data_IF_648676566363
#
_entry.id   IF_648676566363
#
_cell.length_a   1.000
_cell.length_b   1.000
_cell.length_c   1.000
_cell.angle_alpha   90.00
_cell.angle_beta   90.00
_cell.angle_gamma   90.00
#
_symmetry.space_group_name_H-M   'P 1'
#
loop_
_entity.id
_entity.type
_entity.pdbx_description
1 polymer ?
#
# COMPACT_ATOMS: atom_id res chain seq x y z
N UNK A 1 -40.76 17.64 -14.09
CA UNK A 1 -40.90 16.56 -14.94
C UNK A 1 -39.42 16.55 -15.82
N UNK A 2 -39.28 15.42 -15.89
CA UNK A 2 -39.34 14.07 -15.80
C UNK A 2 -38.30 13.11 -15.45
N UNK A 3 -38.95 11.93 -14.58
CA UNK A 3 -38.19 10.18 -14.43
C UNK A 3 -36.96 10.21 -14.81
N UNK A 4 -35.95 9.81 -14.01
CA UNK A 4 -34.86 8.70 -13.99
C UNK A 4 -35.62 7.32 -14.62
N UNK A 5 -35.31 6.64 -15.41
CA UNK A 5 -35.48 5.59 -16.06
C UNK A 5 -34.81 4.46 -15.20
N UNK A 6 -34.81 3.75 -14.44
CA UNK A 6 -34.10 2.29 -14.21
C UNK A 6 -34.02 1.56 -15.51
N UNK A 7 -33.13 0.54 -15.78
CA UNK A 7 -32.39 0.55 -16.97
C UNK A 7 -31.76 -0.63 -16.15
N UNK A 8 -32.66 -2.24 -15.88
CA UNK A 8 -32.01 -3.54 -16.14
C UNK A 8 -31.26 -4.30 -16.66
N UNK A 9 -29.86 -4.26 -17.05
CA UNK A 9 -28.60 -5.16 -17.51
C UNK A 9 -28.99 -6.38 -17.07
N UNK A 10 -29.69 -7.47 -17.95
CA UNK A 10 -29.56 -8.60 -17.71
C UNK A 10 -28.19 -9.58 -18.08
N UNK A 11 -27.73 -10.37 -16.99
CA UNK A 11 -26.48 -10.98 -17.25
C UNK A 11 -26.07 -11.44 -18.59
N UNK A 12 -24.35 -11.74 -19.17
CA UNK A 12 -24.47 -13.19 -18.84
C UNK A 12 -22.63 -13.57 -18.40
N UNK A 13 -22.35 -14.41 -18.18
CA UNK A 13 -21.35 -14.60 -17.38
C UNK A 13 -20.16 -15.22 -18.60
N UNK A 14 -18.99 -14.41 -18.28
CA UNK A 14 -17.67 -14.10 -19.44
C UNK A 14 -16.71 -15.82 -19.08
N UNK A 15 -17.75 -16.96 -20.51
CA UNK A 15 -16.54 -17.13 -20.70
C UNK A 15 -15.98 -16.78 -21.43
N UNK A 16 -14.91 -16.92 -21.75
CA UNK A 16 -13.78 -16.48 -23.15
C UNK A 16 -13.63 -17.71 -23.67
N UNK A 17 -14.63 -17.67 -24.76
CA UNK A 17 -14.23 -18.86 -26.14
C UNK A 17 -12.70 -19.13 -25.92
N UNK A 18 -12.50 -21.04 -26.09
CA UNK A 18 -11.74 -21.75 -26.77
C UNK A 18 -12.82 -21.73 -28.07
N UNK A 19 -11.97 -22.15 -29.44
CA UNK A 19 -13.27 -22.21 -30.37
C UNK A 19 -13.70 -24.04 -30.59
N UNK A 20 -14.80 -24.09 -30.67
CA UNK A 20 -15.58 -25.42 -30.85
C UNK A 20 -15.19 -25.91 -32.68
N UNK A 21 -14.30 -26.45 -32.92
CA UNK A 21 -14.90 -27.96 -33.93
C UNK A 21 -15.89 -28.50 -33.32
N UNK A 22 -17.10 -28.21 -34.30
CA UNK A 22 -17.95 -29.54 -33.90
C UNK A 22 -17.73 -30.97 -34.58
N UNK A 23 -17.57 -31.58 -33.48
CA UNK A 23 -17.46 -33.24 -33.75
C UNK A 23 -18.56 -33.84 -32.45
N UNK A 24 -19.48 -34.38 -33.18
CA UNK A 24 -20.59 -35.30 -32.11
C UNK A 24 -19.76 -36.27 -31.89
N UNK A 25 -18.99 -36.50 -30.07
CA UNK A 25 -18.47 -37.52 -29.40
C UNK A 25 -18.98 -37.40 -28.18
N UNK A 26 -19.68 -37.88 -27.74
CA UNK A 26 -20.01 -38.31 -26.36
C UNK A 26 -18.56 -39.42 -26.05
N UNK A 27 -17.93 -38.74 -25.68
CA UNK A 27 -17.08 -39.57 -24.42
C UNK A 27 -17.44 -38.92 -23.16
N UNK A 28 -18.40 -39.71 -22.43
CA UNK A 28 -18.61 -40.51 -21.28
C UNK A 28 -16.91 -40.70 -20.67
N UNK A 29 -16.57 -39.97 -19.76
CA UNK A 29 -15.29 -39.94 -19.17
C UNK A 29 -15.49 -41.13 -17.87
N UNK A 30 -15.54 -42.33 -18.58
CA UNK A 30 -16.11 -43.51 -17.48
C UNK A 30 -14.87 -43.67 -16.65
N UNK A 31 -15.18 -43.20 -15.45
CA UNK A 31 -14.62 -42.76 -14.37
C UNK A 31 -13.78 -44.41 -13.60
N UNK A 32 -15.01 -45.18 -14.12
CA UNK A 32 -15.17 -46.54 -12.89
C UNK A 32 -14.44 -47.96 -13.65
N UNK A 33 -13.18 -47.81 -14.32
CA UNK A 33 -12.71 -49.32 -13.82
C UNK A 33 -11.29 -49.41 -14.00
N UNK A 34 -10.49 -48.45 -13.83
CA UNK A 34 -9.01 -48.35 -13.60
C UNK A 34 -8.47 -48.47 -12.23
N UNK A 35 -8.76 -49.62 -12.05
CA UNK A 35 -7.99 -50.43 -10.72
C UNK A 35 -7.28 -50.79 -10.13
N UNK A 36 -6.96 -49.23 -8.85
CA UNK A 36 -5.81 -49.13 -8.47
C UNK A 36 -4.48 -49.88 -8.78
N UNK A 37 -4.59 -51.16 -8.56
CA UNK A 37 -3.79 -52.27 -9.06
C UNK A 37 -2.62 -51.83 -10.16
N UNK A 38 -3.53 -51.32 -11.74
CA UNK A 38 -3.41 -51.78 -12.73
C UNK A 38 -2.25 -50.39 -12.87
N UNK A 39 -2.34 -49.36 -12.45
CA UNK A 39 -2.07 -48.02 -12.62
C UNK A 39 -0.80 -48.29 -12.00
N UNK A 40 -1.06 -49.19 -10.42
CA UNK A 40 0.80 -48.93 -9.93
C UNK A 40 1.41 -50.18 -10.44
N UNK A 41 1.27 -51.06 -11.33
CA UNK A 41 1.41 -52.26 -11.81
C UNK A 41 2.55 -52.02 -13.15
N UNK A 42 1.57 -50.45 -14.07
CA UNK A 42 2.06 -49.67 -15.04
C UNK A 42 3.14 -48.69 -14.66
N UNK A 43 2.95 -48.14 -13.95
CA UNK A 43 4.14 -47.05 -12.70
C UNK A 43 4.99 -48.17 -12.48
N UNK A 44 4.73 -49.55 -11.90
CA UNK A 44 6.20 -50.50 -11.50
C UNK A 44 6.92 -50.56 -13.08
N UNK A 45 6.57 -50.62 -13.95
CA UNK A 45 7.07 -51.51 -15.08
C UNK A 45 7.74 -50.32 -15.76
N UNK A 46 7.06 -48.83 -15.94
CA UNK A 46 7.88 -48.02 -16.82
C UNK A 46 8.94 -47.55 -15.84
N UNK A 47 8.82 -47.20 -14.47
CA UNK A 47 9.91 -46.80 -13.80
C UNK A 47 10.70 -48.21 -13.50
N UNK A 48 10.40 -49.33 -13.83
CA UNK A 48 11.54 -50.35 -13.22
C UNK A 48 12.34 -50.95 -14.41
N UNK A 49 12.10 -50.36 -15.86
CA UNK A 49 12.80 -50.97 -17.10
C UNK A 49 13.32 -49.59 -17.45
N UNK A 50 13.70 -48.53 -16.57
CA UNK A 50 14.57 -46.98 -17.07
C UNK A 50 15.18 -46.45 -15.85
N UNK A 51 16.52 -46.87 -15.09
CA UNK A 51 16.74 -46.09 -14.40
C UNK A 51 16.80 -44.54 -14.37
N UNK A 52 16.82 -44.34 -15.48
CA UNK A 52 17.20 -42.36 -15.93
C UNK A 52 15.81 -41.77 -16.21
N UNK A 53 14.26 -42.64 -16.38
CA UNK A 53 13.06 -42.20 -16.04
C UNK A 53 13.04 -42.41 -14.13
N UNK A 54 13.27 -43.12 -13.34
CA UNK A 54 13.44 -43.12 -11.77
C UNK A 54 14.12 -42.01 -11.13
N UNK A 55 15.14 -41.43 -11.97
CA UNK A 55 15.99 -40.16 -11.21
C UNK A 55 14.77 -38.81 -11.64
N UNK A 56 14.44 -38.57 -12.69
CA UNK A 56 13.77 -37.64 -13.50
C UNK A 56 12.54 -37.90 -12.23
N UNK A 57 11.35 -38.57 -12.40
CA UNK A 57 10.85 -38.74 -11.26
C UNK A 57 10.97 -38.24 -10.16
N UNK A 58 11.92 -38.63 -9.38
CA UNK A 58 12.65 -38.24 -7.84
C UNK A 58 12.61 -36.70 -8.45
N UNK A 59 13.59 -36.16 -9.12
CA UNK A 59 13.50 -34.94 -9.18
C UNK A 59 12.92 -33.96 -9.45
N UNK A 60 11.54 -34.30 -10.35
CA UNK A 60 9.98 -33.57 -10.31
C UNK A 60 9.33 -33.80 -9.16
N UNK A 61 9.73 -34.83 -8.07
CA UNK A 61 9.02 -34.88 -6.55
C UNK A 61 9.44 -33.73 -6.03
N UNK A 62 11.16 -33.95 -5.77
CA UNK A 62 11.96 -33.38 -5.40
C UNK A 62 11.40 -31.92 -5.32
N UNK A 63 11.39 -31.34 -6.70
CA UNK A 63 11.39 -29.93 -6.76
C UNK A 63 9.69 -29.72 -6.85
N UNK A 64 8.92 -30.27 -6.29
CA UNK A 64 7.35 -30.33 -6.20
C UNK A 64 7.27 -29.87 -4.25
N UNK A 65 8.24 -31.01 -3.96
CA UNK A 65 8.68 -30.63 -2.44
C UNK A 65 9.12 -29.54 -2.07
N UNK A 66 9.87 -29.09 -2.77
CA UNK A 66 10.56 -27.90 -2.28
C UNK A 66 9.67 -26.88 -2.95
N UNK A 67 9.59 -26.40 -3.84
CA UNK A 67 8.13 -25.53 -3.94
C UNK A 67 7.25 -25.49 -3.16
N UNK A 68 6.57 -26.38 -2.82
CA UNK A 68 5.42 -26.70 -1.56
C UNK A 68 6.37 -25.52 -0.07
N UNK A 69 7.61 -26.28 0.39
CA UNK A 69 8.17 -25.66 1.50
C UNK A 69 8.38 -24.11 1.54
N UNK A 70 8.39 -23.42 -0.10
CA UNK A 70 8.72 -21.89 -0.27
C UNK A 70 7.51 -21.60 -0.27
N UNK A 71 6.13 -22.01 -0.78
CA UNK A 71 4.66 -21.73 -0.04
C UNK A 71 4.75 -21.59 1.25
N UNK A 72 5.15 -22.84 1.62
CA UNK A 72 4.45 -22.15 2.88
C UNK A 72 5.18 -21.57 3.78
N UNK A 73 7.01 -21.37 3.95
CA UNK A 73 7.26 -20.37 4.28
C UNK A 73 7.23 -19.09 4.05
N UNK A 74 6.90 -18.76 2.71
CA UNK A 74 6.34 -17.41 2.63
C UNK A 74 4.62 -16.89 3.16
N UNK A 75 4.33 -18.10 3.57
CA UNK A 75 2.87 -17.93 4.11
C UNK A 75 3.04 -17.52 6.10
N UNK A 76 3.86 -18.50 6.18
CA UNK A 76 4.31 -18.15 7.50
C UNK A 76 4.91 -16.54 8.11
N UNK A 77 5.80 -16.25 7.22
CA UNK A 77 6.26 -14.77 6.96
C UNK A 77 5.20 -14.03 6.71
N UNK A 78 4.19 -14.01 6.15
CA UNK A 78 2.72 -13.38 6.39
C UNK A 78 2.30 -13.49 7.42
N UNK A 79 1.93 -14.58 7.79
CA UNK A 79 1.25 -14.34 9.08
C UNK A 79 1.93 -13.86 10.11
N UNK A 80 3.07 -14.16 10.38
CA UNK A 80 4.08 -13.37 11.24
C UNK A 80 4.16 -11.73 11.32
N UNK A 81 4.01 -11.11 10.03
CA UNK A 81 4.08 -9.53 9.32
C UNK A 81 2.88 -8.98 10.22
N UNK A 82 1.72 -9.99 9.42
CA UNK A 82 0.32 -9.02 10.48
C UNK A 82 0.27 -9.43 11.80
N UNK A 83 0.96 -10.31 12.40
CA UNK A 83 1.05 -10.58 13.67
C UNK A 83 1.46 -9.54 14.46
N UNK A 84 2.34 -9.32 14.49
CA UNK A 84 3.54 -7.78 14.36
C UNK A 84 2.40 -6.92 14.14
N UNK A 85 1.66 -6.31 13.44
CA UNK A 85 1.16 -5.26 12.65
C UNK A 85 0.16 -5.27 13.60
N UNK A 86 -0.92 -6.49 14.45
CA UNK A 86 -1.87 -6.35 15.15
C UNK A 86 -1.15 -6.12 16.77
N UNK A 87 -0.12 -6.69 16.90
CA UNK A 87 0.67 -6.09 18.26
C UNK A 87 0.53 -4.66 18.43
N UNK A 88 1.26 -3.92 17.11
CA UNK A 88 1.70 -2.47 17.10
C UNK A 88 0.17 -1.53 17.11
N UNK A 89 -1.10 -2.23 16.69
CA UNK A 89 -2.13 -1.66 16.47
C UNK A 89 -2.81 -1.89 18.00
N UNK A 90 -2.77 -2.90 18.55
CA UNK A 90 -3.23 -3.06 20.16
C UNK A 90 -2.29 -1.87 21.19
N UNK A 91 -1.01 -2.02 21.13
CA UNK A 91 -0.40 -1.37 21.85
C UNK A 91 -0.22 -0.12 21.35
N UNK A 92 -0.78 0.51 20.24
CA UNK A 92 -1.39 2.00 20.51
C UNK A 92 -2.35 2.56 20.67
N UNK A 93 -3.67 1.33 20.44
CA UNK A 93 -4.88 1.91 20.79
C UNK A 93 -4.90 1.56 22.36
N UNK A 94 -3.97 0.99 23.33
CA UNK A 94 -3.99 0.94 25.19
C UNK A 94 -2.99 2.37 25.28
N UNK A 95 -2.01 2.77 24.48
CA UNK A 95 -1.14 4.32 24.71
C UNK A 95 -2.06 5.17 24.49
N UNK A 96 -3.44 4.94 23.47
CA UNK A 96 -4.36 6.19 23.40
C UNK A 96 -5.47 6.44 24.92
N UNK A 97 -5.53 5.43 25.82
CA UNK A 97 -6.17 4.75 26.57
C UNK A 97 -6.14 5.86 27.83
N UNK A 98 -4.72 5.29 28.32
CA UNK A 98 -4.57 6.05 29.01
C UNK A 98 -3.86 7.60 29.18
N UNK A 99 -4.89 8.55 28.48
CA UNK A 99 -4.84 10.03 28.88
C UNK A 99 -3.89 10.54 28.21
N UNK A 100 -2.88 10.11 27.43
CA UNK A 100 -2.13 10.64 26.04
C UNK A 100 -2.55 11.14 25.37
N UNK A 101 -3.69 11.45 25.02
CA UNK A 101 -4.24 12.88 24.46
C UNK A 101 -4.93 13.89 24.90
N UNK A 102 -5.15 13.95 26.34
CA UNK A 102 -5.60 14.79 27.06
C UNK A 102 -4.20 15.99 27.29
N UNK A 103 -3.02 14.94 27.95
CA UNK A 103 -1.52 15.77 27.80
C UNK A 103 -1.35 16.75 26.36
N UNK A 104 -1.41 15.88 25.35
CA UNK A 104 -1.21 16.63 23.76
C UNK A 104 -1.69 17.63 23.67
N UNK A 105 -3.29 17.87 23.99
CA UNK A 105 -3.65 18.83 23.57
C UNK A 105 -3.76 19.75 24.94
N UNK A 106 -2.89 19.71 26.24
CA UNK A 106 -2.70 20.92 27.35
C UNK A 106 -1.48 20.94 26.59
N UNK A 107 -0.84 20.27 26.39
CA UNK A 107 0.93 21.00 26.19
C UNK A 107 0.56 22.10 25.02
N UNK A 108 -0.65 21.45 23.91
CA UNK A 108 -0.77 22.11 22.48
C UNK A 108 -1.49 23.63 22.47
N UNK A 109 -2.07 23.41 23.63
CA UNK A 109 -2.88 24.50 24.02
C UNK A 109 -2.27 25.29 24.91
N UNK A 110 -1.03 25.45 25.75
CA UNK A 110 -0.36 26.08 26.81
C UNK A 110 0.86 26.93 25.52
N UNK A 111 0.90 26.26 24.33
CA UNK A 111 2.20 26.57 23.41
C UNK A 111 1.36 27.54 22.54
N UNK A 112 -0.05 27.54 22.18
CA UNK A 112 -0.79 27.95 21.42
C UNK A 112 -1.14 29.44 22.59
N UNK A 113 -1.01 29.54 23.57
CA UNK A 113 -1.69 30.64 24.80
C UNK A 113 -0.27 31.01 24.65
N UNK A 114 0.93 30.91 24.75
CA UNK A 114 2.66 31.13 25.09
C UNK A 114 2.87 31.94 23.84
N UNK A 115 2.17 31.50 22.21
CA UNK A 115 2.43 32.30 21.03
C UNK A 115 1.64 33.59 21.13
N UNK A 116 0.62 32.97 21.67
CA UNK A 116 -0.41 34.37 21.36
C UNK A 116 -0.24 35.67 22.56
N UNK A 117 0.29 35.44 23.82
CA UNK A 117 0.44 36.11 24.88
C UNK A 117 1.76 36.59 24.18
N UNK A 118 2.59 36.23 23.54
CA UNK A 118 3.63 36.84 22.70
C UNK A 118 3.93 37.81 21.73
N UNK A 119 2.31 37.49 21.32
CA UNK A 119 2.70 38.31 20.15
C UNK A 119 1.25 39.66 20.60
N UNK A 120 0.59 40.11 21.57
CA UNK A 120 -0.02 40.39 22.00
C UNK A 120 0.87 41.63 22.66
N UNK A 121 2.10 41.37 23.61
CA UNK A 121 3.02 42.71 23.78
C UNK A 121 3.67 43.15 22.88
N UNK A 122 3.06 43.32 21.97
CA UNK A 122 3.57 44.19 20.51
C UNK A 122 3.01 45.83 20.67
N UNK A 123 3.11 46.22 21.80
CA UNK A 123 3.39 47.75 21.90
C UNK A 123 4.99 47.91 21.73
N UNK A 124 5.24 49.09 20.78
CA UNK A 124 6.24 49.14 20.73
C UNK A 124 7.27 48.21 19.64
N UNK A 125 7.73 48.53 18.44
CA UNK A 125 7.89 47.54 17.50
C UNK A 125 8.72 46.28 17.83
N UNK A 126 7.78 45.42 16.96
CA UNK A 126 7.71 44.10 16.59
C UNK A 126 9.22 43.60 16.57
N UNK A 127 9.50 42.87 16.65
CA UNK A 127 10.83 42.13 16.49
C UNK A 127 10.86 41.83 14.67
N UNK A 128 9.57 41.63 14.31
CA UNK A 128 9.67 41.24 12.82
C UNK A 128 9.43 42.95 12.34
N UNK A 129 9.14 43.81 12.59
CA UNK A 129 9.48 45.32 12.10
C UNK A 129 11.20 45.58 12.23
N UNK A 130 11.67 45.27 13.25
CA UNK A 130 13.00 45.55 13.25
C UNK A 130 13.98 44.35 12.76
N UNK A 131 13.29 43.45 11.77
CA UNK A 131 13.96 42.32 11.39
C UNK A 131 13.80 42.70 9.57
N UNK A 132 12.48 43.59 9.30
CA UNK A 132 12.39 44.08 8.18
C UNK A 132 13.03 45.37 8.12
N UNK A 133 13.23 45.83 8.94
CA UNK A 133 13.91 47.36 8.77
C UNK A 133 15.42 47.24 8.59
N UNK A 134 15.94 45.76 9.47
CA UNK A 134 17.84 45.23 9.50
C UNK A 134 17.81 44.69 8.38
N UNK A 135 16.81 44.14 7.29
CA UNK A 135 17.06 43.56 5.90
C UNK A 135 17.10 44.65 5.26
N UNK A 136 16.43 46.12 5.54
CA UNK A 136 16.06 46.83 4.62
C UNK A 136 17.20 47.59 4.70
N UNK A 137 17.83 47.96 5.63
CA UNK A 137 18.98 48.68 5.93
C UNK A 137 20.22 48.36 5.32
N UNK A 138 20.33 46.79 5.72
CA UNK A 138 21.53 46.05 4.78
C UNK A 138 21.65 45.77 3.71
N UNK A 139 20.67 46.03 2.89
CA UNK A 139 20.32 46.22 1.53
C UNK A 139 20.27 47.10 0.52
N UNK A 140 20.62 48.58 0.89
CA UNK A 140 20.03 49.97 0.75
C UNK A 140 20.15 49.33 -1.03
N UNK A 141 18.69 50.20 -1.51
CA UNK A 141 19.10 50.36 -2.99
C UNK A 141 18.25 48.56 -4.01
N UNK A 142 18.42 47.82 -3.45
CA UNK A 142 18.63 46.43 -4.04
C UNK A 142 16.89 45.61 -3.83
N UNK A 143 16.18 45.52 -5.08
CA UNK A 143 15.15 44.67 -5.10
C UNK A 143 15.59 43.42 -4.72
N UNK A 144 14.73 42.91 -4.21
CA UNK A 144 14.69 41.53 -2.94
C UNK A 144 13.82 40.36 -3.18
N UNK A 145 13.73 39.19 -3.60
CA UNK A 145 13.26 38.12 -4.06
C UNK A 145 12.60 37.63 -2.67
N UNK A 146 11.15 38.04 -2.42
CA UNK A 146 10.18 36.93 -1.60
C UNK A 146 10.11 35.72 -2.40
N UNK A 147 10.43 35.02 -1.38
CA UNK A 147 10.26 33.34 -1.99
C UNK A 147 9.13 32.62 -0.89
N UNK A 148 8.11 31.83 -1.32
CA UNK A 148 7.01 31.36 -0.56
C UNK A 148 6.82 30.15 -1.07
N UNK A 149 6.80 28.68 -0.46
CA UNK A 149 6.35 27.77 -0.93
C UNK A 149 5.46 27.07 -0.55
N UNK A 150 4.06 27.18 -1.03
CA UNK A 150 2.74 26.29 -0.51
C UNK A 150 3.12 25.07 -0.82
N UNK A 151 2.33 24.42 0.00
CA UNK A 151 1.90 22.46 -0.28
C UNK A 151 0.78 22.79 -0.11
N UNK A 152 -0.12 21.79 -1.47
CA UNK A 152 -1.02 21.42 -1.07
C UNK A 152 -1.27 20.15 0.11
N UNK A 153 -2.35 20.12 0.62
CA UNK A 153 -3.02 19.39 1.50
C UNK A 153 -2.49 17.75 2.15
N UNK A 154 -2.45 17.44 0.92
CA UNK A 154 -1.91 16.00 0.03
C UNK A 154 -0.12 15.82 0.14
N UNK A 155 0.06 17.19 0.45
CA UNK A 155 2.07 17.18 0.32
C UNK A 155 2.79 17.04 -0.74
N UNK A 156 1.71 16.31 -2.42
CA UNK A 156 2.12 15.57 -3.53
C UNK A 156 2.61 17.13 -4.56
N UNK A 157 2.16 18.23 -3.79
CA UNK A 157 2.37 19.52 -4.89
C UNK A 157 3.55 20.42 -4.18
N UNK A 158 4.50 20.77 -4.49
CA UNK A 158 5.22 21.62 -4.01
C UNK A 158 5.10 23.12 -5.19
N UNK A 159 4.55 24.16 -4.89
CA UNK A 159 4.39 25.43 -5.53
C UNK A 159 5.48 26.60 -4.89
N UNK A 160 6.13 26.72 -5.23
CA UNK A 160 7.84 28.27 -5.02
C UNK A 160 7.30 29.18 -5.78
N UNK A 161 6.22 30.42 -5.07
CA UNK A 161 6.55 31.30 -5.69
C UNK A 161 7.11 32.22 -5.12
N UNK A 162 7.82 33.30 -6.82
CA UNK A 162 9.19 34.24 -6.35
C UNK A 162 8.38 35.40 -6.66
N UNK A 163 8.32 36.15 -5.50
CA UNK A 163 8.19 37.67 -6.20
C UNK A 163 9.60 38.60 -5.94
N UNK A 164 9.04 39.30 -6.73
CA UNK A 164 10.29 40.57 -6.83
C UNK A 164 9.74 41.67 -6.08
N UNK A 165 10.24 42.06 -5.03
CA UNK A 165 10.04 43.52 -4.30
C UNK A 165 10.85 44.22 -4.21
N UNK A 166 10.60 45.77 -5.02
CA UNK A 166 11.68 46.76 -5.21
C UNK A 166 11.40 47.56 -3.96
N UNK A 167 11.89 48.22 -3.33
CA UNK A 167 11.22 49.70 -2.74
C UNK A 167 11.41 50.93 -3.62
N UNK A 168 9.85 51.38 -3.35
CA UNK A 168 9.64 52.74 -4.32
C UNK A 168 10.39 54.10 -3.93
#
# INVERSE_FOLDING_TARGET
>A
MVASVLTLITLPPLFSAIATPAVAGEQEWSSSDMSDGNLRDLLRDWVGDNPDRRDLLMDLLQNRRDRRAEVMDRMHDRMDRRDRLRDRIANRGDDDEDGSWRDRGDRRDRLRERISSRGDDEEDGSRRGRLRERLAERRGGDCYFLTRSLRDEDRTLLVIVRRRVCPD
#
